data_IF_616181823072
#
_entry.id   IF_616181823072
#
_cell.length_a   1.000
_cell.length_b   1.000
_cell.length_c   1.000
_cell.angle_alpha   90.00
_cell.angle_beta   90.00
_cell.angle_gamma   90.00
#
_symmetry.space_group_name_H-M   'P 1'
#
loop_
_entity.id
_entity.type
_entity.pdbx_description
1 polymer ?
#
# COMPACT_ATOMS: atom_id res chain seq x y z
N UNK A 1 9.13 -16.35 9.33
CA UNK A 1 8.44 -14.89 9.57
C UNK A 1 9.14 -14.15 10.69
N UNK A 2 10.36 -12.99 10.13
CA UNK A 2 10.87 -12.56 11.23
C UNK A 2 10.45 -11.40 12.41
N UNK A 3 10.52 -12.05 13.56
CA UNK A 3 10.13 -11.30 14.58
C UNK A 3 10.33 -9.78 14.59
N UNK A 4 9.90 -9.29 14.26
CA UNK A 4 9.39 -7.35 14.29
C UNK A 4 9.77 -7.45 15.93
N UNK A 5 11.13 -6.37 15.67
CA UNK A 5 11.35 -5.55 17.07
C UNK A 5 10.79 -4.96 18.07
N UNK A 6 10.43 -5.09 19.29
CA UNK A 6 9.67 -4.44 19.99
C UNK A 6 9.60 -2.96 20.08
N UNK A 7 10.85 -2.30 19.60
CA UNK A 7 11.04 -1.07 19.45
C UNK A 7 10.28 -0.16 18.38
N UNK A 8 9.95 -0.88 17.12
CA UNK A 8 9.11 -0.22 16.18
C UNK A 8 7.60 -0.68 16.51
N UNK A 9 7.31 -1.66 17.19
CA UNK A 9 5.78 -2.09 17.39
C UNK A 9 4.74 -0.69 17.63
N UNK A 10 5.28 0.11 18.58
CA UNK A 10 4.42 1.33 19.11
C UNK A 10 5.19 2.76 18.08
N UNK A 11 5.80 2.09 17.12
CA UNK A 11 6.12 3.16 16.03
C UNK A 11 5.32 3.93 14.54
N UNK A 12 4.35 2.48 15.05
CA UNK A 12 3.44 2.70 13.18
C UNK A 12 2.27 3.56 13.77
N UNK A 13 1.59 3.22 14.35
CA UNK A 13 0.69 3.77 14.73
C UNK A 13 0.65 5.55 15.01
N UNK A 14 2.39 6.00 15.58
CA UNK A 14 2.69 7.15 15.40
C UNK A 14 2.90 8.23 13.89
N UNK A 15 3.69 7.19 13.36
CA UNK A 15 3.76 7.66 12.05
C UNK A 15 2.63 7.87 11.16
N UNK A 16 1.22 6.88 11.51
CA UNK A 16 0.34 6.96 11.02
C UNK A 16 -0.06 8.50 11.36
N UNK A 17 -0.40 8.42 12.47
CA UNK A 17 -0.96 9.86 12.72
C UNK A 17 -0.69 11.20 12.30
N UNK A 18 1.18 10.92 12.35
CA UNK A 18 1.74 12.63 12.12
C UNK A 18 1.43 12.78 10.52
N UNK A 19 1.94 11.43 9.92
CA UNK A 19 1.61 11.80 8.23
C UNK A 19 0.76 11.05 7.11
N UNK A 20 -0.11 10.36 8.28
CA UNK A 20 -1.05 10.18 7.06
C UNK A 20 -1.88 10.96 6.54
N UNK A 21 -2.34 10.72 5.86
CA UNK A 21 -3.27 11.35 4.37
C UNK A 21 -4.17 10.82 3.77
N UNK A 22 -4.53 9.35 4.30
CA UNK A 22 -5.99 8.94 3.32
C UNK A 22 -6.49 7.77 4.46
N UNK A 23 -7.59 7.66 4.39
CA UNK A 23 -8.18 6.25 5.35
C UNK A 23 -8.39 4.84 4.40
N UNK A 24 -7.64 3.90 4.38
CA UNK A 24 -7.65 2.57 3.24
C UNK A 24 -8.39 1.51 4.37
N UNK A 25 -9.30 0.83 3.09
CA UNK A 25 -10.34 -0.45 3.91
C UNK A 25 -9.57 -1.78 3.35
N UNK A 26 -9.00 -2.88 4.17
CA UNK A 26 -8.13 -3.54 3.25
C UNK A 26 -9.25 -4.56 3.39
N UNK A 27 -9.43 -5.49 2.02
CA UNK A 27 -9.95 -6.66 1.96
C UNK A 27 -8.84 -7.78 2.36
N UNK A 28 -8.97 -8.59 2.89
CA UNK A 28 -7.68 -9.65 3.33
C UNK A 28 -8.67 -10.86 3.09
N UNK A 29 -7.74 -12.14 2.77
CA UNK A 29 -8.42 -13.21 2.49
C UNK A 29 -10.52 -13.39 1.91
N UNK A 30 -10.27 -12.14 1.07
CA UNK A 30 -11.83 -12.21 0.73
C UNK A 30 -12.41 -11.10 1.62
N UNK A 31 -11.90 -10.79 3.44
CA UNK A 31 -12.43 -10.43 4.31
C UNK A 31 -12.41 -8.57 4.31
N UNK A 32 -13.63 -7.81 4.13
CA UNK A 32 -13.18 -6.29 4.37
C UNK A 32 -12.70 -5.99 6.07
N UNK A 33 -11.33 -5.28 6.58
CA UNK A 33 -11.48 -4.99 7.54
C UNK A 33 -11.89 -3.38 7.63
N UNK A 34 -11.73 -3.37 9.18
CA UNK A 34 -11.94 -1.56 9.46
C UNK A 34 -11.06 -0.93 8.41
N UNK A 35 -11.25 0.42 8.19
CA UNK A 35 -10.67 1.99 8.18
C UNK A 35 -9.46 2.03 8.66
N UNK A 36 -8.22 1.95 7.94
CA UNK A 36 -6.80 2.09 8.41
C UNK A 36 -5.99 3.53 8.16
N UNK A 37 -5.42 4.53 8.82
CA UNK A 37 -5.17 5.61 8.48
C UNK A 37 -3.69 5.20 7.76
N UNK A 38 -3.79 5.76 6.40
CA UNK A 38 -2.70 5.19 5.68
C UNK A 38 -1.60 6.48 5.09
N UNK A 39 -0.65 6.66 4.54
CA UNK A 39 0.51 7.59 3.58
C UNK A 39 0.49 7.36 2.24
N UNK A 40 -0.35 7.63 1.53
CA UNK A 40 -0.67 7.33 0.18
C UNK A 40 0.13 8.68 -0.25
N UNK A 41 1.15 7.51 -1.84
CA UNK A 41 2.36 8.73 -2.48
C UNK A 41 1.94 8.59 -3.78
N UNK A 42 1.15 8.98 -4.75
CA UNK A 42 1.01 8.85 -6.11
C UNK A 42 2.28 8.81 -7.08
N UNK A 43 2.67 7.90 -7.65
CA UNK A 43 3.65 8.20 -8.52
C UNK A 43 3.42 8.34 -9.54
N UNK A 44 3.13 9.16 -10.54
CA UNK A 44 2.83 9.00 -12.27
C UNK A 44 4.48 8.25 -13.01
N UNK A 45 4.37 7.68 -13.47
CA UNK A 45 5.34 7.50 -14.46
C UNK A 45 4.55 7.52 -15.66
N UNK A 46 4.90 8.49 -17.20
CA UNK A 46 4.83 8.51 -18.16
C UNK A 46 6.46 7.88 -19.12
N UNK A 47 5.85 6.55 -19.25
CA UNK A 47 6.77 5.93 -20.44
C UNK A 47 6.20 5.94 -22.01
N UNK A 48 7.46 6.52 -22.69
CA UNK A 48 6.94 6.41 -23.65
C UNK A 48 7.68 4.68 -24.26
N UNK A 49 6.77 4.20 -25.13
CA UNK A 49 7.25 2.70 -25.17
C UNK A 49 7.90 3.00 -26.98
N UNK A 50 8.62 2.91 -27.22
CA UNK A 50 9.64 3.07 -28.62
C UNK A 50 9.36 2.69 -29.81
N UNK A 51 7.98 1.55 -29.70
CA UNK A 51 7.90 1.01 -30.59
C UNK A 51 6.33 0.95 -31.32
N UNK A 52 5.35 1.91 -30.81
CA UNK A 52 4.15 1.79 -31.48
C UNK A 52 4.15 3.78 -31.52
N UNK A 53 4.95 4.66 -31.04
CA UNK A 53 4.05 6.21 -30.87
C UNK A 53 3.10 6.49 -30.27
N UNK A 54 3.12 5.23 -29.25
CA UNK A 54 1.70 5.39 -28.18
C UNK A 54 2.77 5.74 -26.57
N UNK A 55 2.17 7.11 -25.88
CA UNK A 55 3.03 7.31 -24.57
C UNK A 55 1.54 6.30 -24.16
N UNK A 56 2.64 5.28 -23.06
CA UNK A 56 1.41 4.46 -22.05
C UNK A 56 1.47 5.08 -20.83
N UNK A 57 0.54 5.51 -20.24
CA UNK A 57 1.09 6.36 -18.97
C UNK A 57 1.04 5.89 -17.58
N UNK A 58 1.43 4.79 -16.97
CA UNK A 58 1.82 3.82 -16.05
C UNK A 58 1.54 4.88 -14.45
N UNK A 59 0.12 4.77 -14.33
CA UNK A 59 0.43 5.26 -12.49
C UNK A 59 0.53 4.48 -11.27
N UNK A 60 1.75 4.32 -10.69
CA UNK A 60 2.02 3.27 -9.74
C UNK A 60 1.70 4.30 -8.33
N UNK A 61 0.64 3.46 -7.45
CA UNK A 61 0.54 4.20 -6.16
C UNK A 61 1.11 3.27 -5.00
N UNK A 62 2.23 4.11 -4.39
CA UNK A 62 2.97 3.56 -3.28
C UNK A 62 1.97 4.08 -1.96
N UNK A 63 1.89 2.88 -1.16
CA UNK A 63 1.06 3.27 0.24
C UNK A 63 1.75 2.66 0.97
N UNK A 64 2.15 3.39 2.26
CA UNK A 64 2.61 2.62 3.53
C UNK A 64 1.43 3.07 4.49
N UNK A 65 1.67 2.02 5.22
CA UNK A 65 0.65 1.68 6.66
C UNK A 65 1.22 1.25 8.01
N UNK A 66 0.96 1.09 8.91
CA UNK A 66 1.62 0.51 10.00
C UNK A 66 1.32 -1.38 9.80
N UNK A 67 2.44 -1.88 10.27
CA UNK A 67 2.22 -3.44 9.94
C UNK A 67 1.81 -4.32 10.69
N UNK A 68 1.42 -3.36 11.99
CA UNK A 68 0.58 -4.28 12.44
C UNK A 68 -1.61 -3.85 12.25
N UNK A 69 -1.51 -3.04 11.52
CA UNK A 69 -3.03 -2.17 11.62
C UNK A 69 -3.81 -3.66 10.30
N UNK A 70 -2.77 -4.31 9.32
CA UNK A 70 -3.09 -5.28 8.27
C UNK A 70 -2.36 -6.12 8.47
N UNK A 71 -2.66 -7.25 9.78
CA UNK A 71 -2.15 -8.81 9.69
C UNK A 71 -2.78 -9.66 8.92
N UNK A 72 -2.19 -10.42 7.97
CA UNK A 72 -1.88 -11.70 6.70
C UNK A 72 -2.28 -10.77 5.80
N UNK A 73 -1.65 -9.97 5.36
CA UNK A 73 -1.64 -9.31 4.02
C UNK A 73 -1.48 -9.95 3.04
N UNK A 74 -1.68 -10.28 2.06
CA UNK A 74 -0.47 -10.96 0.86
C UNK A 74 -0.72 -10.17 -0.17
N UNK A 75 0.34 -10.18 -1.25
CA UNK A 75 0.61 -9.65 -2.49
C UNK A 75 -0.20 -10.46 -3.53
N UNK A 76 -1.06 -9.87 -4.32
CA UNK A 76 -1.55 -10.45 -5.62
C UNK A 76 -2.76 -11.18 -5.39
N UNK A 77 -3.90 -11.62 -3.99
CA UNK A 77 -4.18 -12.04 -3.27
C UNK A 77 -5.19 -10.77 -2.90
N UNK A 78 -4.96 -9.99 -1.96
CA UNK A 78 -5.44 -8.94 -1.32
C UNK A 78 -5.86 -7.68 -2.21
N UNK A 79 -6.71 -6.65 -1.73
CA UNK A 79 -7.17 -5.46 -2.00
C UNK A 79 -7.35 -4.36 -1.17
N UNK A 80 -6.85 -3.08 -1.46
CA UNK A 80 -7.30 -2.15 -0.83
C UNK A 80 -8.59 -0.39 -1.38
N UNK A 81 -9.30 -0.63 -1.11
CA UNK A 81 -10.23 0.93 -1.06
C UNK A 81 -9.56 1.98 -0.53
N UNK A 82 -9.60 2.52 -1.33
CA UNK A 82 -9.20 3.89 -1.08
C UNK A 82 -9.88 4.98 -1.76
N UNK A 83 -10.77 6.35 -1.32
CA UNK A 83 -11.36 7.51 -1.82
C UNK A 83 -12.60 6.69 -2.60
N UNK A 84 -12.71 5.10 -2.20
CA UNK A 84 -13.98 5.10 -3.36
C UNK A 84 -13.50 3.96 -4.46
N UNK A 85 -12.32 3.79 -4.81
CA UNK A 85 -11.40 3.13 -5.67
C UNK A 85 -10.44 2.37 -4.93
N UNK A 86 -10.55 1.09 -5.98
CA UNK A 86 -10.19 -0.20 -5.10
C UNK A 86 -8.76 -0.59 -6.17
N UNK A 87 -7.67 -0.92 -5.48
CA UNK A 87 -6.59 -1.14 -5.93
C UNK A 87 -6.60 -2.87 -5.64
N UNK A 88 -5.19 -3.23 -6.71
CA UNK A 88 -5.03 -4.55 -5.93
C UNK A 88 -3.96 -4.36 -5.54
N UNK A 89 -3.24 -5.16 -4.26
CA UNK A 89 -1.67 -4.99 -3.90
C UNK A 89 -0.76 -6.12 -5.22
N UNK A 90 0.12 -5.25 -5.75
CA UNK A 90 0.83 -5.94 -6.69
C UNK A 90 2.15 -6.26 -5.72
N UNK A 91 2.69 -5.81 -4.63
CA UNK A 91 3.68 -5.89 -4.04
C UNK A 91 3.95 -5.68 -2.36
N UNK A 92 4.38 -6.13 -1.51
CA UNK A 92 4.58 -5.86 -0.06
C UNK A 92 6.08 -5.90 0.55
N UNK A 93 6.64 -4.99 0.71
CA UNK A 93 8.09 -4.95 1.38
C UNK A 93 7.94 -4.32 3.08
N UNK A 94 8.32 -5.27 3.57
CA UNK A 94 8.91 -5.49 4.61
C UNK A 94 9.71 -5.36 5.20
N UNK A 95 10.65 -4.77 6.02
CA UNK A 95 11.75 -4.29 6.27
C UNK A 95 11.72 -4.57 7.74
N UNK A 96 10.80 -5.23 7.95
CA UNK A 96 10.50 -6.00 9.44
C UNK A 96 10.75 -4.29 10.68
N UNK A 97 10.64 -3.63 10.24
CA UNK A 97 10.72 -1.89 11.19
C UNK A 97 9.07 -1.42 11.76
N UNK A 98 8.69 -0.35 11.03
CA UNK A 98 7.09 0.10 11.88
C UNK A 98 6.36 -0.21 10.51
N UNK A 99 6.96 0.52 9.09
CA UNK A 99 5.81 -0.17 8.40
C UNK A 99 5.93 -0.56 7.35
N UNK A 100 4.78 -1.07 6.37
CA UNK A 100 4.82 -1.90 5.68
C UNK A 100 5.06 -0.70 4.32
N UNK A 101 5.62 -1.08 3.26
CA UNK A 101 5.62 -0.49 1.61
C UNK A 101 4.86 -1.50 1.13
N UNK A 102 3.66 -0.59 0.54
CA UNK A 102 2.92 -1.42 -0.64
C UNK A 102 2.83 -0.57 -1.85
N UNK A 103 3.01 -1.78 -3.02
CA UNK A 103 2.96 -1.27 -4.40
C UNK A 103 1.37 -1.85 -4.73
N UNK A 104 0.43 -0.70 -5.06
CA UNK A 104 -0.76 -1.08 -5.98
C UNK A 104 -0.36 -0.62 -7.44
N UNK A 105 -1.54 -1.63 -7.78
CA UNK A 105 -1.84 -1.75 -9.42
C UNK A 105 -2.28 -0.51 -9.53
N UNK A 106 -1.73 0.41 -10.77
CA UNK A 106 -2.39 2.01 -11.06
C UNK A 106 -3.68 1.20 -12.25
N UNK A 107 -4.39 2.13 -12.30
CA UNK A 107 -5.04 2.29 -14.06
C UNK A 107 -4.07 2.59 -14.73
N UNK A 108 -4.52 1.80 -16.05
CA UNK A 108 -3.44 1.61 -16.88
C UNK A 108 -4.61 2.41 -18.12
#
# INVERSE_FOLDING_TARGET
>A
MTTRPAMFERMGPKFAKAFGNADAVFTVDGVARPAVRVILRVWRETDLAEEQEQAVQGTTHLLAVAASAVPGLASQRDSVAIGGVTYQVINIDDDARAMLRISLAGDI
#
